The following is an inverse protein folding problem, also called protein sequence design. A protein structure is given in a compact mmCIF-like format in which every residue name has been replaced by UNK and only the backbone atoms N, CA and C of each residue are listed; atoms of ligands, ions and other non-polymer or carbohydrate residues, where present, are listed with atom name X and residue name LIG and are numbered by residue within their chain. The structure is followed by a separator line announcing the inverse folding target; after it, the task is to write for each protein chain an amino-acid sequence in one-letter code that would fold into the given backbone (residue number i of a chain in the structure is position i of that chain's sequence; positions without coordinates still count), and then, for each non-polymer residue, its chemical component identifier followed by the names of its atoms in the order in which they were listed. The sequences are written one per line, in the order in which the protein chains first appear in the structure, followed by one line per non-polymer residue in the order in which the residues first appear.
data_IF_614143940568
#
_entry.id   IF_614143940568
#
_cell.length_a   1.000
_cell.length_b   1.000
_cell.length_c   1.000
_cell.angle_alpha   90.00
_cell.angle_beta   90.00
_cell.angle_gamma   90.00
#
_symmetry.space_group_name_H-M   'P 1'
#
loop_
_entity.id
_entity.type
_entity.pdbx_description
1 polymer ?
#
# COMPACT_ATOMS: atom_id res chain seq x y z
N UNK A 1 9.76 6.15 -8.29
CA UNK A 1 8.92 7.46 -7.39
C UNK A 1 8.33 6.51 -6.16
N UNK A 2 8.35 5.49 -6.06
CA UNK A 2 7.49 4.96 -4.53
C UNK A 2 8.80 4.81 -3.74
N UNK A 3 9.91 4.21 -4.41
CA UNK A 3 10.77 4.31 -3.62
C UNK A 3 12.04 5.17 -3.00
N UNK A 4 11.81 6.56 -3.67
CA UNK A 4 12.38 7.48 -3.08
C UNK A 4 11.61 7.83 -1.82
N UNK A 5 10.15 7.57 -2.02
CA UNK A 5 8.98 8.36 -1.13
C UNK A 5 9.42 7.33 -0.04
N UNK A 6 9.74 6.03 0.11
CA UNK A 6 9.63 5.09 0.83
C UNK A 6 11.13 5.19 1.63
N UNK A 7 12.22 6.32 1.19
CA UNK A 7 13.54 6.46 1.81
C UNK A 7 13.06 7.69 2.61
N UNK A 8 12.47 8.64 2.43
CA UNK A 8 12.06 9.35 3.33
C UNK A 8 10.78 9.01 4.19
N UNK A 9 9.60 8.95 3.89
CA UNK A 9 8.84 8.53 4.74
C UNK A 9 8.51 7.42 5.20
N UNK A 10 7.92 6.73 6.62
CA UNK A 10 7.53 5.84 6.98
C UNK A 10 6.20 4.86 6.25
N UNK A 11 5.61 3.73 6.04
CA UNK A 11 4.85 3.67 5.50
C UNK A 11 3.80 3.90 6.07
N UNK A 12 3.42 4.22 7.38
CA UNK A 12 2.33 5.27 7.82
C UNK A 12 2.15 6.26 7.22
N UNK A 13 3.56 7.28 7.16
CA UNK A 13 3.07 8.44 6.86
C UNK A 13 2.90 8.50 5.39
N UNK A 14 3.47 7.69 4.41
CA UNK A 14 2.73 7.09 2.94
C UNK A 14 1.34 7.11 2.73
N UNK A 15 0.95 6.44 3.80
CA UNK A 15 -0.57 6.15 3.67
C UNK A 15 -1.30 7.28 3.79
N UNK A 16 -1.14 8.28 4.82
CA UNK A 16 -1.88 9.35 5.01
C UNK A 16 -1.15 10.37 4.02
N UNK A 17 -0.20 10.35 3.57
CA UNK A 17 -0.17 11.69 2.66
C UNK A 17 -0.80 10.91 1.46
N UNK A 18 -0.57 9.82 0.89
CA UNK A 18 -1.21 9.15 -0.71
C UNK A 18 -3.14 9.01 -0.21
N UNK A 19 -3.53 8.91 1.10
CA UNK A 19 -5.22 9.13 1.64
C UNK A 19 -5.69 10.43 1.10
N UNK A 20 -4.77 11.60 1.66
CA UNK A 20 -5.04 12.91 1.32
C UNK A 20 -5.00 13.10 0.06
N UNK A 21 -3.72 13.10 -0.34
CA UNK A 21 -4.14 13.44 -2.49
C UNK A 21 -4.84 12.42 -3.25
N UNK A 22 -5.27 11.35 -2.75
CA UNK A 22 -6.05 10.93 -3.17
C UNK A 22 -7.77 11.66 -3.26
N UNK A 23 -7.81 12.27 -2.34
CA UNK A 23 -9.29 12.64 -2.18
C UNK A 23 -9.21 14.13 -2.90
N UNK A 24 -8.18 14.98 -3.72
CA UNK A 24 -8.30 15.87 -4.08
C UNK A 24 -8.19 15.13 -6.08
N UNK A 25 -8.98 16.10 -6.91
CA UNK A 25 -9.10 15.48 -8.17
C UNK A 25 -7.95 15.77 -8.98
N UNK A 26 -7.22 16.71 -8.85
CA UNK A 26 -5.86 16.95 -9.74
C UNK A 26 -4.73 15.76 -8.95
N UNK A 27 -4.87 15.45 -8.09
CA UNK A 27 -3.89 14.44 -7.42
C UNK A 27 -4.37 12.92 -7.61
N UNK A 28 -5.57 12.47 -8.06
CA UNK A 28 -6.26 11.11 -7.37
C UNK A 28 -5.32 10.65 -8.12
N UNK A 29 -5.49 10.56 -9.79
CA UNK A 29 -4.81 9.22 -10.24
C UNK A 29 -3.44 9.28 -10.13
N UNK A 30 -2.87 10.11 -9.66
CA UNK A 30 -1.33 9.50 -9.28
C UNK A 30 -1.18 8.92 -7.77
N UNK A 31 -1.85 9.45 -6.53
CA UNK A 31 -1.80 8.66 -5.49
C UNK A 31 -2.17 7.32 -5.95
N UNK A 32 -3.69 7.41 -6.29
CA UNK A 32 -4.05 6.28 -6.49
C UNK A 32 -2.72 4.78 -7.26
N UNK A 33 -1.76 5.53 -7.86
CA UNK A 33 -0.88 4.52 -8.95
C UNK A 33 0.17 4.23 -7.53
N UNK A 34 0.37 5.36 -7.07
CA UNK A 34 1.73 5.24 -5.76
C UNK A 34 1.12 4.25 -4.93
N UNK A 35 -0.27 4.20 -4.28
CA UNK A 35 -0.66 3.14 -3.45
C UNK A 35 -0.65 1.87 -3.97
N UNK A 36 -1.41 1.55 -5.37
CA UNK A 36 -0.76 0.27 -6.10
C UNK A 36 0.62 -0.10 -6.42
N UNK A 37 1.75 1.38 -6.44
CA UNK A 37 2.93 0.43 -5.92
C UNK A 37 3.16 0.47 -4.95
N UNK A 38 2.74 0.77 -3.83
CA UNK A 38 3.42 0.79 -2.30
C UNK A 38 3.15 -0.95 -2.10
N UNK A 39 1.53 -1.11 -2.40
CA UNK A 39 1.28 -2.42 -2.03
C UNK A 39 2.41 -3.80 -2.66
N UNK A 40 2.54 -3.12 -4.50
CA UNK A 40 3.12 -4.15 -4.93
C UNK A 40 4.67 -4.33 -4.29
N UNK A 41 5.79 -3.46 -3.96
CA UNK A 41 6.81 -3.19 -3.20
C UNK A 41 6.29 -3.93 -1.82
N UNK A 42 5.18 -3.77 -0.53
CA UNK A 42 5.17 -5.22 0.23
C UNK A 42 4.66 -6.72 -0.18
N UNK A 43 4.61 -6.48 -1.60
CA UNK A 43 4.79 -7.94 -2.15
C UNK A 43 5.92 -8.56 -2.65
N UNK A 44 6.94 -7.24 -2.74
CA UNK A 44 8.20 -7.95 -3.53
C UNK A 44 8.95 -7.83 -2.16
N UNK A 45 8.87 -7.79 -1.19
CA UNK A 45 9.54 -7.64 -0.07
C UNK A 45 8.88 -8.46 0.74
N UNK A 46 7.94 -9.15 0.64
CA UNK A 46 6.94 -10.26 1.32
C UNK A 46 6.66 -9.58 2.93
N UNK A 47 6.02 -8.80 3.09
CA UNK A 47 6.02 -8.16 4.59
C UNK A 47 4.84 -9.27 5.06
N UNK A 48 4.91 -9.15 6.28
CA UNK A 48 3.95 -10.31 6.69
C UNK A 48 2.77 -9.82 7.11
N UNK A 49 1.24 -10.02 6.76
CA UNK A 49 0.36 -9.44 6.67
C UNK A 49 -0.02 -9.46 7.68
N UNK A 50 -0.15 -10.32 8.83
CA UNK A 50 -0.59 -10.21 10.57
C UNK A 50 0.40 -8.63 10.78
N UNK A 51 1.55 -8.01 10.48
CA UNK A 51 2.51 -7.01 10.99
C UNK A 51 1.47 -6.48 10.33
N UNK A 52 1.35 -5.77 8.54
CA UNK A 52 0.49 -5.01 8.01
C UNK A 52 -0.55 -4.17 9.15
N UNK A 53 -1.73 -5.41 9.05
CA UNK A 53 -3.03 -5.19 9.73
C UNK A 53 -2.87 -4.72 11.46
N UNK A 54 -2.10 -5.15 12.18
CA UNK A 54 -1.44 -4.68 13.31
C UNK A 54 -0.78 -3.62 13.81
N UNK A 55 0.40 -2.80 12.49
CA UNK A 55 0.89 -1.71 12.61
C UNK A 55 -0.13 -0.55 11.91
N UNK A 56 -0.87 -0.84 10.66
CA UNK A 56 -1.74 0.38 10.26
C UNK A 56 -3.22 0.05 10.89
N UNK A 57 -3.69 -0.52 11.50
CA UNK A 57 -5.24 -0.45 12.51
C UNK A 57 -5.33 0.24 12.25
N UNK A 58 -5.16 1.57 12.70
CA UNK A 58 -5.91 3.02 13.04
C UNK A 58 -5.58 3.89 11.93
N UNK A 59 -4.69 3.63 11.02
CA UNK A 59 -4.18 4.46 9.94
C UNK A 59 -5.70 4.37 8.66
N UNK A 60 -6.30 5.56 8.43
CA UNK A 60 -7.15 5.47 7.42
C UNK A 60 -6.44 5.26 5.97
N UNK A 61 -7.40 4.62 5.62
CA UNK A 61 -7.25 3.40 4.19
C UNK A 61 -6.09 2.36 4.35
N UNK A 62 -5.60 2.31 5.68
CA UNK A 62 -5.20 0.63 5.74
C UNK A 62 -5.79 -0.70 5.30
N UNK A 63 -6.76 -0.26 5.68
CA UNK A 63 -8.09 -2.23 4.93
C UNK A 63 -7.95 -1.43 3.97
N UNK A 64 -8.06 -1.06 2.93
CA UNK A 64 -8.20 -0.88 1.52
C UNK A 64 -7.22 -1.50 1.00
N UNK A 65 -5.99 -1.01 1.47
CA UNK A 65 -4.84 -1.14 0.63
C UNK A 65 -4.09 -2.92 1.64
N UNK A 66 -4.36 -3.07 2.50
CA UNK A 66 -4.15 -4.75 2.95
C UNK A 66 -5.23 -5.72 2.10
N UNK A 67 -6.01 -4.93 1.94
CA UNK A 67 -7.06 -6.05 1.33
C UNK A 67 -6.78 -6.03 -0.07
N UNK A 68 -6.09 -4.99 -0.59
CA UNK A 68 -5.14 -5.22 -1.86
C UNK A 68 -4.00 -6.02 -1.94
N UNK A 69 -3.47 -5.77 -1.43
CA UNK A 69 -1.75 -6.64 -1.16
C UNK A 69 -2.49 -8.41 -0.59
N UNK A 70 -3.68 -8.55 0.60
CA UNK A 70 -4.15 -9.94 0.48
C UNK A 70 -4.26 -10.65 -0.73
N UNK A 71 -5.48 -9.84 -1.64
CA UNK A 71 -5.77 -10.22 -3.30
C UNK A 71 -4.67 -10.36 -3.64
N UNK A 72 -3.83 -9.92 -4.09
CA UNK A 72 -2.42 -10.09 -4.92
C UNK A 72 -1.82 -11.19 -4.01
N UNK A 73 -1.51 -11.46 -3.19
CA UNK A 73 -0.95 -12.63 -2.35
C UNK A 73 -1.66 -13.29 -2.58
N UNK A 74 -2.63 -13.69 -2.48
CA UNK A 74 -3.22 -14.92 -2.32
C UNK A 74 -3.69 -15.36 -4.08
N UNK A 75 -3.46 -14.69 -5.13
CA UNK A 75 -3.31 -14.62 -6.54
C UNK A 75 -2.30 -15.42 -6.77
N UNK A 76 -0.93 -15.08 -6.77
CA UNK A 76 0.76 -14.97 -6.81
C UNK A 76 1.05 -16.85 -6.29
N UNK A 77 0.07 -16.79 -5.20
CA UNK A 77 0.25 -18.25 -4.44
C UNK A 77 -0.57 -19.59 -5.11
N UNK A 78 -1.68 -18.90 -5.81
CA UNK A 78 -2.90 -19.85 -6.68
C UNK A 78 -2.10 -19.73 -8.10
N UNK A 79 -1.52 -19.19 -8.20
CA UNK A 79 -0.60 -19.16 -10.26
C UNK A 79 0.68 -20.38 -9.99
N UNK A 80 1.07 -20.44 -8.67
CA UNK A 80 1.89 -21.15 -8.55
C UNK A 80 2.14 -23.03 -8.75
N UNK A 81 1.00 -23.34 -9.43
CA UNK A 81 0.62 -24.72 -9.73
C UNK A 81 0.57 -24.89 -11.26
#
# INVERSE_FOLDING_TARGET
MIDGLNDSYSDINLLLILNAAKQDPNTKKIAANLQDALVDKWLAVKKDPTYLKETFRDVPTADEMIQRYSKKLTFLSGTSS
#
